data_IF_903086054877
#
_entry.id   IF_903086054877
#
_cell.length_a   1.000
_cell.length_b   1.000
_cell.length_c   1.000
_cell.angle_alpha   90.00
_cell.angle_beta   90.00
_cell.angle_gamma   90.00
#
_symmetry.space_group_name_H-M   'P 1'
#
loop_
_entity.id
_entity.type
_entity.pdbx_description
1 polymer ?
#
# COMPACT_ATOMS: atom_id res chain seq x y z
N UNK A 1 -4.92 -11.58 9.20
CA UNK A 1 -4.51 -11.36 7.62
C UNK A 1 -5.68 -10.17 7.63
N UNK A 2 -6.15 -9.43 7.55
CA UNK A 2 -6.87 -8.28 6.92
C UNK A 2 -6.52 -7.75 5.62
N UNK A 3 -7.36 -7.82 4.81
CA UNK A 3 -7.59 -6.96 3.40
C UNK A 3 -8.38 -5.87 3.72
N UNK A 4 -8.09 -4.59 3.62
CA UNK A 4 -8.73 -3.33 3.38
C UNK A 4 -8.66 -2.83 2.08
N UNK A 5 -9.90 -1.65 1.74
CA UNK A 5 -10.30 -1.17 0.71
C UNK A 5 -9.80 0.50 1.04
N UNK A 6 -8.52 0.94 0.40
CA UNK A 6 -8.25 2.09 0.73
C UNK A 6 -8.64 3.09 -0.73
N UNK A 7 -9.62 4.15 -0.15
CA UNK A 7 -9.26 4.92 -1.10
C UNK A 7 -8.97 6.48 -0.48
N UNK A 8 -7.91 7.16 -1.41
CA UNK A 8 -6.77 8.56 -0.86
C UNK A 8 -6.70 9.36 -2.12
N UNK A 9 -7.17 10.26 -1.75
CA UNK A 9 -6.67 11.10 -2.07
C UNK A 9 -5.54 12.24 -1.96
N UNK A 10 -4.46 12.70 -2.75
CA UNK A 10 -2.95 13.45 -2.03
C UNK A 10 -2.98 14.84 -3.14
N UNK A 11 -2.82 15.76 -2.17
CA UNK A 11 -2.31 16.69 -2.96
C UNK A 11 -0.91 17.25 -2.22
N UNK A 12 -0.05 18.18 -2.72
CA UNK A 12 1.17 18.70 -2.25
C UNK A 12 0.71 19.78 -1.80
N UNK A 13 0.96 20.74 -0.76
CA UNK A 13 1.24 21.61 -0.19
C UNK A 13 2.23 22.30 0.14
N UNK A 14 2.24 24.29 -0.57
CA UNK A 14 2.90 24.94 0.36
C UNK A 14 2.92 24.86 2.21
N UNK A 15 3.99 25.51 2.01
CA UNK A 15 4.30 25.59 4.00
C UNK A 15 3.18 26.74 4.08
N UNK A 16 2.79 27.66 3.51
CA UNK A 16 1.59 28.63 3.67
C UNK A 16 -0.05 28.07 3.65
N UNK A 17 0.24 26.81 2.56
CA UNK A 17 -1.55 26.23 2.58
C UNK A 17 -0.92 25.54 4.25
N UNK A 18 -0.19 24.33 3.68
CA UNK A 18 0.28 23.55 5.41
C UNK A 18 -0.18 24.58 6.89
N UNK A 19 0.04 25.57 6.89
CA UNK A 19 0.04 26.58 8.22
C UNK A 19 -1.25 26.65 8.40
N UNK A 20 -1.97 26.94 7.05
CA UNK A 20 -3.40 27.39 6.89
C UNK A 20 -3.94 26.09 7.14
N UNK A 21 -3.93 25.56 7.06
CA UNK A 21 -4.78 23.99 7.42
C UNK A 21 -4.11 23.69 9.13
N UNK A 22 -2.92 23.91 9.22
CA UNK A 22 -2.83 24.16 10.75
C UNK A 22 -3.74 24.38 12.04
N UNK A 23 -3.88 26.02 11.65
CA UNK A 23 -4.52 27.15 12.11
C UNK A 23 -6.00 26.47 12.11
N UNK A 24 -6.89 26.41 10.39
CA UNK A 24 -8.08 25.96 10.39
C UNK A 24 -8.19 25.02 11.28
N UNK A 25 -7.48 23.83 11.53
CA UNK A 25 -8.10 22.42 11.76
C UNK A 25 -7.79 22.28 13.43
N UNK A 26 -6.88 23.73 14.02
CA UNK A 26 -6.63 23.82 15.19
C UNK A 26 -5.65 22.56 15.74
N UNK A 27 -4.63 22.35 15.06
CA UNK A 27 -3.57 20.92 15.10
C UNK A 27 -2.41 21.67 15.98
N UNK A 28 -1.55 21.06 17.15
CA UNK A 28 -0.89 21.78 17.83
C UNK A 28 0.42 20.11 17.37
N UNK A 29 1.49 20.93 17.79
CA UNK A 29 2.54 20.35 17.32
C UNK A 29 2.74 18.55 18.20
N UNK A 30 1.64 18.78 19.48
CA UNK A 30 1.58 17.23 20.35
C UNK A 30 0.83 16.18 19.67
N UNK A 31 -0.28 16.68 18.09
CA UNK A 31 -0.80 15.94 17.48
C UNK A 31 0.23 15.35 16.19
N UNK A 32 0.98 15.66 15.92
CA UNK A 32 1.98 15.11 15.03
C UNK A 32 2.85 13.93 15.47
N UNK A 33 3.35 12.53 14.83
CA UNK A 33 4.07 11.90 15.38
C UNK A 33 4.62 11.04 14.16
N UNK A 34 5.92 10.69 14.47
CA UNK A 34 7.15 10.37 13.56
C UNK A 34 6.85 8.86 12.93
N UNK A 35 6.78 8.60 11.66
CA UNK A 35 6.53 7.25 10.99
C UNK A 35 7.71 6.95 10.24
N UNK A 36 8.06 6.20 10.29
CA UNK A 36 9.40 6.07 9.33
C UNK A 36 9.19 4.78 8.44
N UNK A 37 8.59 4.84 7.10
CA UNK A 37 8.56 3.57 6.34
C UNK A 37 9.57 3.38 5.53
N UNK A 38 10.12 1.82 5.45
CA UNK A 38 10.96 1.12 4.48
C UNK A 38 10.35 0.71 3.30
N UNK A 39 10.85 0.78 2.61
CA UNK A 39 10.18 0.74 0.86
C UNK A 39 11.29 -0.80 0.83
N UNK A 40 10.37 -1.80 0.18
CA UNK A 40 11.27 -3.06 -0.61
C UNK A 40 10.63 -3.45 -1.67
N UNK A 41 11.99 -3.41 -2.90
CA UNK A 41 11.25 -3.96 -4.16
C UNK A 41 12.54 -5.01 -4.52
N UNK A 42 12.62 -5.52 -5.32
CA UNK A 42 13.32 -6.23 -5.85
C UNK A 42 14.72 -5.23 -6.42
N UNK A 43 15.72 -6.34 -7.31
CA UNK A 43 16.84 -5.57 -7.51
C UNK A 43 16.46 -5.12 -9.34
N UNK A 44 15.46 -5.86 -9.77
CA UNK A 44 14.39 -5.45 -11.02
C UNK A 44 13.32 -4.68 -10.78
N UNK A 45 12.88 -4.42 -9.76
CA UNK A 45 12.07 -3.43 -9.34
C UNK A 45 10.36 -4.27 -9.72
N UNK A 46 10.37 -5.75 -9.80
CA UNK A 46 8.98 -6.36 -9.81
C UNK A 46 7.61 -6.14 -9.47
N UNK A 47 7.94 -5.45 -8.05
CA UNK A 47 6.73 -5.03 -7.26
C UNK A 47 6.36 -3.93 -8.33
N UNK A 48 7.13 -2.40 -8.40
CA UNK A 48 6.84 -1.59 -8.89
C UNK A 48 6.37 -1.35 -10.69
N UNK A 49 6.53 -2.99 -11.30
CA UNK A 49 6.09 -3.29 -12.30
C UNK A 49 4.34 -3.74 -12.55
N UNK A 50 4.35 -4.48 -11.49
CA UNK A 50 2.88 -4.84 -10.84
C UNK A 50 1.99 -3.47 -10.43
N UNK A 51 2.70 -2.67 -10.46
CA UNK A 51 1.78 -1.48 -9.64
C UNK A 51 1.77 -1.92 -8.02
N UNK A 52 2.65 -2.08 -7.63
CA UNK A 52 2.62 -2.67 -6.01
C UNK A 52 3.85 -2.15 -5.17
N UNK A 53 3.55 -1.98 -4.33
CA UNK A 53 4.66 -1.23 -3.37
C UNK A 53 4.41 -2.20 -1.97
N UNK A 54 5.74 -2.46 -1.21
CA UNK A 54 5.67 -3.37 0.19
C UNK A 54 6.74 -2.35 0.65
N UNK A 55 5.90 -2.28 2.01
CA UNK A 55 6.79 -1.19 2.81
C UNK A 55 6.49 -2.11 4.25
N UNK A 56 7.62 -1.21 5.25
CA UNK A 56 7.39 -1.94 6.73
C UNK A 56 7.35 -0.67 7.23
N UNK A 57 6.56 -0.56 7.99
CA UNK A 57 6.25 0.97 8.88
C UNK A 57 6.30 0.54 10.71
N UNK A 58 7.61 1.43 10.73
CA UNK A 58 7.58 1.82 12.14
C UNK A 58 7.10 3.23 13.04
N UNK A 59 6.21 3.10 13.64
CA UNK A 59 5.47 3.88 14.43
C UNK A 59 6.08 3.16 15.70
N UNK A 60 7.21 4.20 16.74
CA UNK A 60 7.70 3.77 18.35
C UNK A 60 8.54 2.45 17.92
N UNK A 61 7.99 1.76 19.14
CA UNK A 61 8.29 0.06 19.11
C UNK A 61 7.31 -0.98 18.26
N UNK A 62 6.21 -0.38 17.53
CA UNK A 62 5.68 -0.97 16.80
C UNK A 62 5.91 -1.44 15.31
N UNK A 63 6.02 -2.21 14.59
CA UNK A 63 5.85 -2.50 13.29
C UNK A 63 4.71 -3.44 12.28
N UNK A 64 4.42 -2.64 10.80
CA UNK A 64 3.53 -2.96 10.49
C UNK A 64 3.98 -3.58 8.75
N UNK A 65 3.53 -4.50 8.82
CA UNK A 65 4.35 -5.08 7.08
C UNK A 65 2.83 -4.93 5.99
N UNK A 66 2.90 -3.57 5.08
CA UNK A 66 1.87 -3.48 4.16
C UNK A 66 1.68 -3.59 2.89
N UNK A 67 1.36 -4.65 1.89
CA UNK A 67 1.27 -4.71 0.18
C UNK A 67 0.02 -3.48 -0.17
N UNK A 68 0.58 -3.05 -0.37
CA UNK A 68 -0.50 -2.22 -1.32
C UNK A 68 -0.57 -2.27 -3.23
N UNK A 69 -1.53 -2.82 -3.72
CA UNK A 69 -1.31 -3.08 -4.63
C UNK A 69 -2.44 -2.42 -5.72
N UNK A 70 -2.59 -1.94 -6.70
CA UNK A 70 -3.62 -1.63 -7.27
C UNK A 70 -4.49 -2.78 -7.72
N UNK A 71 -5.65 -2.98 -6.48
CA UNK A 71 -6.81 -4.00 -7.55
C UNK A 71 -7.11 -3.45 -9.11
N UNK A 72 -6.82 -4.18 -9.92
CA UNK A 72 -7.46 -3.57 -11.24
C UNK A 72 -8.64 -3.14 -11.29
N UNK A 73 -9.72 -2.52 -10.81
CA UNK A 73 -10.57 -1.66 -10.84
C UNK A 73 -10.85 -1.48 -12.43
N UNK A 74 -10.91 -2.21 -12.96
CA UNK A 74 -10.64 -1.78 -14.87
C UNK A 74 -12.92 -1.98 -14.46
N UNK A 75 -13.10 -0.69 -14.45
CA UNK A 75 -14.66 -0.62 -15.15
C UNK A 75 -14.77 -1.29 -16.69
N UNK A 76 -15.09 -2.58 -16.50
CA UNK A 76 -15.49 -3.15 -17.94
C UNK A 76 -16.78 -2.78 -17.46
N UNK A 77 -17.38 -1.54 -17.51
CA UNK A 77 -18.87 -1.50 -18.01
C UNK A 77 -19.40 -2.32 -19.33
N UNK A 78 -20.00 -3.24 -19.30
CA UNK A 78 -20.79 -4.01 -19.81
C UNK A 78 -22.24 -4.05 -18.76
N UNK A 79 -22.59 -4.07 -18.65
CA UNK A 79 -24.16 -4.34 -18.12
C UNK A 79 -24.29 -5.54 -19.03
N UNK A 80 -24.70 -6.70 -18.21
CA UNK A 80 -26.09 -7.12 -18.69
C UNK A 80 -26.51 -8.93 -17.51
N UNK A 81 -27.02 -8.93 -16.33
CA UNK A 81 -27.59 -10.23 -16.44
C UNK A 81 -26.74 -10.81 -15.11
N UNK A 82 -27.33 -11.19 -13.82
CA UNK A 82 -26.43 -11.83 -12.52
C UNK A 82 -26.47 -13.21 -12.97
N UNK A 83 -25.76 -14.22 -12.96
CA UNK A 83 -25.16 -15.54 -12.65
C UNK A 83 -24.12 -16.10 -13.20
N UNK A 84 -23.03 -16.20 -12.41
CA UNK A 84 -22.45 -17.24 -12.02
C UNK A 84 -21.18 -17.23 -11.14
N UNK A 85 -21.31 -18.44 -10.33
CA UNK A 85 -20.12 -18.61 -8.98
C UNK A 85 -19.21 -18.84 -9.66
N UNK A 86 -17.93 -18.07 -9.65
CA UNK A 86 -16.54 -18.90 -9.84
C UNK A 86 -15.83 -19.16 -8.50
N UNK A 87 -15.75 -20.00 -8.18
CA UNK A 87 -14.14 -20.71 -7.10
C UNK A 87 -13.31 -20.23 -8.02
N UNK A 88 -12.28 -19.87 -7.60
CA UNK A 88 -10.97 -20.27 -8.06
C UNK A 88 -9.90 -20.63 -7.34
N UNK A 89 -9.17 -21.57 -6.88
CA UNK A 89 -8.05 -21.86 -6.07
C UNK A 89 -7.41 -21.90 -6.96
N UNK A 90 -5.61 -22.12 -6.19
CA UNK A 90 -4.35 -22.48 -6.35
C UNK A 90 -3.47 -20.98 -7.30
N UNK A 91 -2.92 -20.44 -7.00
CA UNK A 91 -1.35 -20.45 -7.03
C UNK A 91 -0.38 -20.47 -6.20
N UNK A 92 0.77 -21.63 -6.51
CA UNK A 92 1.86 -22.06 -5.56
C UNK A 92 2.93 -21.39 -4.93
N UNK A 93 3.28 -21.61 -3.80
CA UNK A 93 4.56 -21.39 -3.08
C UNK A 93 6.16 -20.83 -3.98
N UNK A 94 6.32 -19.95 -3.87
CA UNK A 94 7.84 -19.84 -3.83
C UNK A 94 8.71 -20.57 -2.88
N UNK A 95 9.63 -21.70 -3.16
CA UNK A 95 10.60 -21.91 -2.41
C UNK A 95 12.27 -21.03 -2.46
N UNK A 96 12.67 -20.49 -1.74
CA UNK A 96 13.83 -20.06 -1.74
C UNK A 96 14.98 -21.15 -2.00
N UNK A 97 15.84 -20.74 -3.15
CA UNK A 97 16.54 -21.50 -3.56
C UNK A 97 18.19 -20.86 -2.38
N UNK A 98 18.26 -22.19 -1.48
CA UNK A 98 19.41 -22.14 -0.10
C UNK A 98 20.95 -21.93 -1.65
N UNK A 99 21.97 -20.71 -1.15
CA UNK A 99 22.52 -20.50 -1.88
C UNK A 99 23.54 -21.51 -0.85
N UNK A 100 24.75 -22.44 -1.29
CA UNK A 100 25.72 -23.23 -0.35
C UNK A 100 26.81 -23.63 -1.56
N UNK A 101 27.64 -23.28 -1.78
CA UNK A 101 29.52 -23.83 -1.85
C UNK A 101 29.74 -22.20 -2.36
N UNK A 102 31.14 -22.62 -2.03
CA UNK A 102 32.51 -22.89 -1.26
C UNK A 102 33.18 -22.47 -1.16
#
# INVERSE_FOLDING_TARGET
MSQELEIEFKNMLTASEYDLLMNEFRLEEADFFTQTNYYFDTADFQLKERLAALRIRKRELHYELTLKNTRTNRFIGNDTNPSRRTSLSNFRRCQYPSRTSS
#
